data_IF_836158225596
#
_entry.id   IF_836158225596
#
_cell.length_a   1.000
_cell.length_b   1.000
_cell.length_c   1.000
_cell.angle_alpha   90.00
_cell.angle_beta   90.00
_cell.angle_gamma   90.00
#
_symmetry.space_group_name_H-M   'P 1'
#
loop_
_entity.id
_entity.type
_entity.pdbx_description
1 polymer ?
#
# COMPACT_ATOMS: atom_id res chain seq x y z
N UNK A 1 -51.81 -39.42 -3.11
CA UNK A 1 -50.67 -39.43 -3.01
C UNK A 1 -50.27 -37.77 -3.26
N UNK A 2 -50.35 -37.15 -2.26
CA UNK A 2 -50.00 -35.66 -1.90
C UNK A 2 -48.16 -35.33 -2.13
N UNK A 3 -47.77 -34.45 -3.07
CA UNK A 3 -46.34 -34.59 -3.11
C UNK A 3 -46.32 -33.22 -2.19
N UNK A 4 -45.50 -33.35 -1.26
CA UNK A 4 -44.92 -32.44 0.17
C UNK A 4 -43.90 -32.06 -0.63
N UNK A 5 -43.98 -30.80 -0.93
CA UNK A 5 -43.07 -29.80 -1.11
C UNK A 5 -42.62 -28.83 -0.09
N UNK A 6 -41.15 -29.48 0.71
CA UNK A 6 -41.05 -28.41 1.87
C UNK A 6 -40.27 -27.69 1.03
N UNK A 7 -40.45 -26.35 2.03
CA UNK A 7 -39.70 -24.63 1.32
C UNK A 7 -38.51 -24.80 1.65
N UNK A 8 -37.92 -24.83 1.15
CA UNK A 8 -36.07 -24.31 1.00
C UNK A 8 -35.83 -22.89 1.19
N UNK A 9 -35.86 -23.17 3.03
CA UNK A 9 -35.31 -21.15 3.39
C UNK A 9 -34.10 -21.25 2.91
N UNK A 10 -33.40 -20.63 2.14
CA UNK A 10 -32.66 -19.65 1.63
C UNK A 10 -31.94 -19.16 2.41
N UNK A 11 -30.78 -19.77 2.84
CA UNK A 11 -30.68 -18.43 4.53
C UNK A 11 -29.47 -17.14 3.89
N UNK A 12 -30.51 -16.49 4.19
CA UNK A 12 -29.78 -14.75 3.81
C UNK A 12 -28.21 -14.58 4.51
N UNK A 13 -27.52 -14.35 3.67
CA UNK A 13 -26.14 -14.18 3.87
C UNK A 13 -26.45 -12.77 4.92
N UNK A 14 -25.92 -13.25 6.22
CA UNK A 14 -25.24 -11.94 7.02
C UNK A 14 -24.84 -10.87 6.45
N UNK A 15 -25.96 -9.27 6.23
CA UNK A 15 -25.30 -8.04 5.34
C UNK A 15 -24.38 -7.83 6.85
N UNK A 16 -22.55 -7.95 6.01
CA UNK A 16 -21.92 -7.44 7.02
C UNK A 16 -22.35 -5.78 7.47
N UNK A 17 -22.49 -6.21 8.71
CA UNK A 17 -23.01 -4.78 8.94
C UNK A 17 -21.64 -3.80 9.62
N UNK A 18 -21.43 -2.29 9.12
CA UNK A 18 -20.09 -1.43 9.58
C UNK A 18 -20.43 -1.70 11.13
N UNK A 19 -19.14 -1.39 11.73
CA UNK A 19 -18.97 -1.22 13.33
C UNK A 19 -19.57 -0.46 13.96
N UNK A 20 -20.49 -0.53 15.37
CA UNK A 20 -21.16 0.06 15.73
C UNK A 20 -20.44 1.04 16.83
N UNK A 21 -21.11 2.82 16.51
CA UNK A 21 -20.37 3.81 17.74
C UNK A 21 -20.53 3.39 19.21
N UNK A 22 -19.55 3.24 19.40
CA UNK A 22 -19.77 2.82 20.90
C UNK A 22 -19.80 3.96 21.98
N UNK A 23 -20.92 3.91 22.92
CA UNK A 23 -21.33 4.73 24.22
C UNK A 23 -21.05 6.36 24.18
N UNK A 24 -21.98 6.54 24.81
CA UNK A 24 -21.88 8.02 25.62
C UNK A 24 -20.68 8.31 26.85
N UNK A 25 -19.58 8.37 25.86
CA UNK A 25 -18.50 8.54 26.89
C UNK A 25 -18.34 10.30 26.73
N UNK A 26 -17.48 11.42 27.11
CA UNK A 26 -17.02 12.71 27.13
C UNK A 26 -16.38 12.54 26.52
N UNK A 27 -16.42 13.83 25.22
CA UNK A 27 -15.30 13.96 24.85
C UNK A 27 -14.26 14.61 24.84
N UNK A 28 -13.27 13.60 24.80
CA UNK A 28 -11.39 13.91 25.53
C UNK A 28 -11.03 15.04 24.07
N UNK A 29 -10.62 16.37 24.25
CA UNK A 29 -10.76 17.34 23.71
C UNK A 29 -9.05 17.28 23.41
N UNK A 30 -8.08 15.94 22.32
CA UNK A 30 -7.17 15.76 21.76
C UNK A 30 -6.36 16.45 21.12
N UNK A 31 -7.14 16.99 19.75
CA UNK A 31 -6.64 17.67 19.18
C UNK A 31 -7.38 19.13 18.79
N UNK A 32 -7.01 19.94 18.04
CA UNK A 32 -8.05 21.12 17.56
C UNK A 32 -8.89 20.47 16.60
N UNK A 33 -10.35 21.29 16.80
CA UNK A 33 -11.24 21.00 16.03
C UNK A 33 -12.07 21.85 15.16
N UNK A 34 -11.24 22.83 15.38
CA UNK A 34 -11.63 24.18 14.63
C UNK A 34 -11.09 24.56 13.36
N UNK A 35 -11.69 25.06 12.81
CA UNK A 35 -10.79 25.52 11.26
C UNK A 35 -9.48 26.55 11.42
N UNK A 36 -8.68 25.91 10.86
CA UNK A 36 -7.30 26.81 11.35
C UNK A 36 -8.01 28.39 10.56
N UNK A 37 -6.46 28.90 11.39
CA UNK A 37 -6.62 30.41 11.20
C UNK A 37 -6.04 30.64 9.50
N UNK A 38 -5.52 29.74 9.00
CA UNK A 38 -4.96 29.62 7.34
C UNK A 38 -5.67 29.01 6.84
N UNK A 39 -5.31 29.02 5.17
CA UNK A 39 -6.18 28.61 4.15
C UNK A 39 -4.66 27.39 3.75
N UNK A 40 -4.57 26.40 2.62
CA UNK A 40 -3.76 25.84 2.09
C UNK A 40 -3.02 26.44 1.16
N UNK A 41 -3.17 27.83 0.68
CA UNK A 41 -2.83 28.82 -0.16
C UNK A 41 -1.73 29.71 0.83
N UNK A 42 -1.88 29.98 2.09
CA UNK A 42 -1.28 30.21 2.77
C UNK A 42 0.36 29.72 3.26
N UNK A 43 -0.08 28.30 3.21
CA UNK A 43 1.12 27.42 3.51
C UNK A 43 1.88 27.41 2.45
N UNK A 44 1.42 27.15 0.93
CA UNK A 44 1.88 26.60 0.11
C UNK A 44 3.01 28.26 -0.44
N UNK A 45 2.18 29.27 0.27
CA UNK A 45 2.76 30.44 0.21
C UNK A 45 4.30 30.64 0.56
N UNK A 46 4.23 30.02 2.05
CA UNK A 46 5.33 30.08 3.31
C UNK A 46 6.44 28.80 2.80
N UNK A 47 6.21 28.12 1.85
CA UNK A 47 7.23 27.15 1.40
C UNK A 47 7.92 27.71 0.28
N UNK A 48 9.41 28.10 0.64
CA UNK A 48 10.35 28.68 -0.36
C UNK A 48 10.16 28.05 -2.18
N UNK A 49 10.34 28.90 -3.34
CA UNK A 49 10.04 28.40 -4.28
C UNK A 49 11.18 27.05 -5.26
N UNK A 50 11.99 26.89 -4.41
CA UNK A 50 13.07 26.13 -5.06
C UNK A 50 12.52 24.76 -4.30
N UNK A 51 11.80 24.72 -3.62
CA UNK A 51 11.49 23.32 -2.77
C UNK A 51 10.48 22.79 -4.05
N UNK A 52 9.73 23.26 -4.93
CA UNK A 52 8.48 23.14 -5.92
C UNK A 52 9.37 22.69 -6.86
N UNK A 53 10.52 22.42 -7.45
CA UNK A 53 11.55 22.47 -8.49
C UNK A 53 12.12 20.35 -8.29
N UNK A 54 11.53 19.76 -8.90
CA UNK A 54 11.76 18.57 -9.06
C UNK A 54 12.89 18.21 -9.78
N UNK A 55 14.47 17.54 -9.61
CA UNK A 55 15.27 17.31 -10.64
C UNK A 55 15.37 15.54 -10.48
N UNK A 56 15.15 15.35 -11.45
CA UNK A 56 15.24 13.90 -12.84
C UNK A 56 16.22 13.19 -12.44
N UNK A 57 17.76 14.23 -12.78
CA UNK A 57 18.69 13.93 -12.60
C UNK A 57 19.44 13.26 -11.08
N UNK A 58 18.76 14.22 -9.98
CA UNK A 58 18.69 13.50 -8.78
C UNK A 58 17.72 12.23 -7.98
N UNK A 59 16.57 12.47 -8.74
CA UNK A 59 15.81 11.40 -8.38
C UNK A 59 16.00 9.75 -8.67
N UNK A 60 16.93 10.10 -10.33
CA UNK A 60 17.66 9.34 -11.25
C UNK A 60 19.10 8.37 -9.86
N UNK A 61 19.35 9.65 -9.63
CA UNK A 61 20.58 9.17 -8.85
C UNK A 61 20.27 8.53 -7.55
N UNK A 62 19.44 8.37 -7.16
CA UNK A 62 18.92 7.81 -6.27
C UNK A 62 18.45 5.97 -6.23
N UNK A 63 17.74 6.04 -7.07
CA UNK A 63 17.22 5.23 -7.95
C UNK A 63 18.48 4.19 -8.45
N UNK A 64 19.24 4.48 -9.47
CA UNK A 64 20.45 3.47 -9.83
C UNK A 64 21.45 3.57 -8.43
N UNK A 65 21.62 4.18 -7.23
CA UNK A 65 22.37 3.79 -6.24
C UNK A 65 21.78 2.89 -5.65
N UNK A 66 20.58 2.66 -5.34
CA UNK A 66 19.42 1.91 -4.76
C UNK A 66 19.58 0.33 -5.21
N UNK A 67 19.62 0.54 -6.97
CA UNK A 67 19.31 -0.39 -7.61
C UNK A 67 20.98 -1.35 -7.75
N UNK A 68 21.90 -0.53 -7.66
CA UNK A 68 23.36 -0.87 -7.59
C UNK A 68 23.60 -1.44 -6.00
N UNK A 69 23.41 -0.93 -5.36
CA UNK A 69 23.47 -1.57 -3.64
C UNK A 69 22.96 -3.07 -3.67
N UNK A 70 21.62 -3.01 -4.24
CA UNK A 70 20.82 -4.16 -4.75
C UNK A 70 21.44 -5.48 -5.37
N UNK A 71 21.95 -4.75 -6.58
CA UNK A 71 22.65 -5.69 -7.30
C UNK A 71 23.89 -6.25 -6.95
N UNK A 72 24.46 -5.37 -6.09
CA UNK A 72 25.68 -6.18 -5.13
C UNK A 72 25.39 -6.80 -3.94
N UNK A 73 24.81 -6.76 -3.54
CA UNK A 73 24.42 -7.67 -2.50
C UNK A 73 23.51 -8.77 -2.99
N UNK A 74 22.76 -9.11 -4.23
CA UNK A 74 22.56 -10.23 -4.73
C UNK A 74 23.45 -10.98 -5.07
N UNK A 75 24.39 -10.29 -5.55
CA UNK A 75 26.04 -10.87 -5.96
C UNK A 75 26.47 -11.55 -4.53
N UNK A 76 26.86 -10.87 -3.94
CA UNK A 76 26.99 -11.38 -2.44
C UNK A 76 26.35 -12.27 -1.99
N UNK A 77 25.22 -12.73 -2.05
CA UNK A 77 24.25 -14.04 -1.93
C UNK A 77 24.25 -15.06 -2.53
N UNK A 78 24.11 -14.52 -4.12
CA UNK A 78 24.54 -15.76 -4.93
C UNK A 78 26.34 -15.99 -5.26
N UNK A 79 27.01 -15.54 -4.49
CA UNK A 79 28.34 -16.11 -4.94
C UNK A 79 29.40 -16.27 -3.50
N UNK A 80 29.00 -15.17 -3.02
CA UNK A 80 29.94 -15.00 -1.52
C UNK A 80 29.61 -15.87 -0.86
N UNK A 81 28.14 -15.73 -0.01
CA UNK A 81 27.79 -16.63 1.16
C UNK A 81 27.62 -18.09 0.29
N UNK A 82 27.40 -18.80 -0.50
CA UNK A 82 27.56 -20.03 -0.56
C UNK A 82 28.89 -20.47 -0.90
N UNK A 83 29.68 -19.56 -0.97
CA UNK A 83 31.45 -20.20 -0.44
C UNK A 83 32.00 -20.21 1.01
N UNK A 84 31.51 -19.18 1.90
CA UNK A 84 31.58 -19.16 3.11
C UNK A 84 30.96 -20.33 3.67
N UNK A 85 32.12 -20.72 4.75
CA UNK A 85 32.34 -22.21 5.68
C UNK A 85 31.07 -21.60 6.80
N UNK A 86 30.18 -22.91 6.60
CA UNK A 86 29.25 -23.70 8.15
C UNK A 86 28.82 -22.28 8.73
N UNK A 87 29.44 -21.78 9.93
CA UNK A 87 28.49 -21.03 10.86
C UNK A 87 28.77 -19.58 10.32
N UNK A 88 29.65 -19.48 9.11
CA UNK A 88 29.61 -17.72 8.72
C UNK A 88 28.30 -17.81 7.59
N UNK A 89 27.99 -19.30 6.86
CA UNK A 89 27.14 -18.95 6.10
C UNK A 89 25.75 -19.06 6.67
N UNK A 90 25.74 -19.35 7.41
CA UNK A 90 24.14 -19.42 8.51
C UNK A 90 24.10 -17.65 8.82
N UNK A 91 25.04 -17.16 8.98
CA UNK A 91 24.96 -15.54 10.04
C UNK A 91 24.83 -14.99 8.75
N UNK A 92 25.30 -15.36 7.24
CA UNK A 92 25.65 -13.94 6.07
C UNK A 92 23.84 -13.89 6.11
N UNK A 93 23.47 -15.01 5.68
CA UNK A 93 22.08 -14.68 5.16
C UNK A 93 20.45 -14.22 6.10
N UNK A 94 20.53 -13.88 7.20
CA UNK A 94 19.72 -12.72 8.34
C UNK A 94 20.60 -11.42 7.47
N UNK A 95 21.36 -11.08 7.77
CA UNK A 95 22.25 -9.97 7.17
C UNK A 95 22.12 -9.52 6.08
N UNK A 96 22.32 -10.55 4.89
CA UNK A 96 21.68 -10.35 3.73
C UNK A 96 20.30 -9.89 3.43
N UNK A 97 19.20 -10.63 4.34
CA UNK A 97 17.77 -10.42 4.24
C UNK A 97 18.07 -9.24 4.69
N UNK A 98 18.33 -8.63 5.85
CA UNK A 98 17.73 -7.31 6.90
C UNK A 98 18.40 -6.93 5.36
N UNK A 99 19.29 -6.11 4.91
CA UNK A 99 20.20 -5.34 3.98
C UNK A 99 19.57 -5.03 2.77
N UNK A 100 19.36 -6.11 1.86
CA UNK A 100 18.59 -6.58 0.56
C UNK A 100 17.15 -6.14 0.95
N UNK A 101 16.24 -5.91 2.33
CA UNK A 101 14.98 -6.18 2.42
C UNK A 101 14.79 -4.26 2.21
N UNK A 102 15.95 -3.64 3.25
CA UNK A 102 15.80 -2.18 3.53
C UNK A 102 16.65 -1.47 1.83
N UNK A 103 17.01 -2.05 1.31
CA UNK A 103 17.60 -1.51 -0.11
C UNK A 103 16.09 -1.64 -1.53
N UNK A 104 15.59 -2.77 -1.39
CA UNK A 104 14.40 -3.17 -1.88
C UNK A 104 13.27 -2.01 -1.56
N UNK A 105 13.28 -1.59 0.02
CA UNK A 105 12.20 -1.10 0.20
C UNK A 105 12.18 0.70 0.14
N UNK A 106 13.78 0.56 -0.34
CA UNK A 106 14.08 2.02 -0.38
C UNK A 106 13.42 2.50 -2.02
N UNK A 107 13.86 1.21 -3.17
CA UNK A 107 12.89 1.18 -4.49
C UNK A 107 11.69 1.45 -4.44
N UNK A 108 10.75 0.62 -2.99
CA UNK A 108 9.49 0.26 -3.33
C UNK A 108 9.04 2.07 -3.01
N UNK A 109 9.37 3.12 -1.99
CA UNK A 109 9.14 3.84 -1.85
C UNK A 109 10.06 4.98 -2.24
N UNK A 110 10.71 4.90 -3.81
CA UNK A 110 10.73 5.35 -4.73
C UNK A 110 9.81 5.31 -5.78
N UNK A 111 9.39 3.88 -5.97
CA UNK A 111 8.03 4.22 -6.99
C UNK A 111 6.87 4.74 -5.99
N UNK A 112 6.74 4.39 -5.01
CA UNK A 112 5.11 4.97 -4.15
C UNK A 112 5.72 7.09 -4.03
N UNK A 113 6.87 7.55 -4.71
CA UNK A 113 6.94 8.75 -4.54
C UNK A 113 6.66 8.86 -5.99
N UNK A 114 6.67 8.15 -7.09
CA UNK A 114 5.68 8.12 -8.04
C UNK A 114 4.55 8.73 -8.42
N UNK A 115 4.23 7.88 -7.40
CA UNK A 115 2.79 7.84 -7.16
C UNK A 115 2.12 9.04 -7.00
N UNK A 116 2.83 9.64 -6.14
CA UNK A 116 2.33 11.07 -5.57
C UNK A 116 2.95 12.12 -6.38
N UNK A 117 3.55 11.57 -7.53
CA UNK A 117 4.58 12.39 -8.78
C UNK A 117 5.41 13.57 -8.19
N UNK A 118 6.29 12.79 -7.16
CA UNK A 118 6.89 13.77 -6.39
C UNK A 118 8.76 13.02 -7.00
N UNK A 119 8.55 12.22 -7.88
CA UNK A 119 9.38 12.02 -8.41
C UNK A 119 10.15 12.84 -9.26
N UNK A 120 9.34 13.06 -10.47
CA UNK A 120 9.72 14.00 -11.49
C UNK A 120 8.48 15.38 -11.93
N UNK A 121 8.04 16.23 -12.60
CA UNK A 121 7.45 16.76 -13.50
C UNK A 121 6.49 16.18 -14.37
N UNK A 122 6.58 15.11 -14.48
CA UNK A 122 5.93 14.37 -15.90
C UNK A 122 5.20 13.34 -15.27
N UNK A 123 4.22 13.39 -15.15
CA UNK A 123 3.23 12.60 -14.44
C UNK A 123 3.11 10.86 -15.30
N UNK A 124 3.57 11.11 -16.71
CA UNK A 124 3.42 9.85 -17.12
C UNK A 124 5.32 9.07 -17.29
N UNK A 125 6.34 9.77 -16.91
CA UNK A 125 7.58 9.36 -16.45
C UNK A 125 7.25 8.57 -15.11
N UNK A 126 6.83 9.49 -14.11
CA UNK A 126 6.30 8.88 -12.65
C UNK A 126 5.66 7.62 -12.99
N UNK A 127 4.67 7.32 -13.63
CA UNK A 127 3.71 6.34 -13.82
C UNK A 127 4.10 5.27 -14.24
N UNK A 128 4.80 5.61 -15.46
CA UNK A 128 6.00 4.24 -15.88
C UNK A 128 6.71 3.77 -15.10
N UNK A 129 7.34 4.92 -14.83
CA UNK A 129 8.53 4.16 -13.32
C UNK A 129 8.07 3.49 -12.24
N UNK A 130 6.62 4.01 -11.89
CA UNK A 130 6.09 3.15 -11.07
C UNK A 130 5.49 2.30 -11.11
N UNK A 131 4.85 1.60 -12.07
CA UNK A 131 4.24 0.69 -12.65
C UNK A 131 5.48 -0.85 -12.62
N UNK A 132 6.29 -0.16 -13.63
CA UNK A 132 7.87 -0.90 -13.25
C UNK A 132 8.50 -1.26 -12.51
N UNK A 133 8.46 -0.54 -11.41
CA UNK A 133 9.53 -1.10 -9.79
C UNK A 133 8.57 -1.57 -9.41
N UNK A 134 7.36 -1.35 -9.02
CA UNK A 134 5.88 -2.12 -8.03
C UNK A 134 5.95 -3.10 -8.67
N UNK A 135 5.61 -3.12 -10.22
CA UNK A 135 5.50 -4.70 -10.90
C UNK A 135 6.72 -5.83 -10.68
N UNK A 136 8.11 -5.34 -10.37
CA UNK A 136 9.49 -5.80 -10.13
C UNK A 136 9.58 -6.23 -8.22
N UNK A 137 8.90 -5.65 -7.52
CA UNK A 137 8.49 -5.72 -6.04
C UNK A 137 7.23 -6.55 -5.81
N UNK A 138 6.15 -6.96 -6.83
CA UNK A 138 5.17 -7.84 -6.62
C UNK A 138 3.99 -6.85 -5.68
N UNK A 139 4.01 -5.29 -5.96
CA UNK A 139 3.33 -4.54 -5.72
C UNK A 139 2.23 -3.96 -7.28
N UNK A 140 1.04 -3.82 -6.91
CA UNK A 140 0.20 -3.04 -8.33
C UNK A 140 0.14 -2.01 -7.82
N UNK A 141 0.70 -1.19 -9.02
CA UNK A 141 0.81 0.57 -8.90
C UNK A 141 0.05 1.09 -8.76
N UNK A 142 -1.07 1.11 -10.00
CA UNK A 142 -2.05 1.90 -9.92
C UNK A 142 -3.28 1.68 -8.76
N UNK A 143 -3.49 0.38 -8.64
CA UNK A 143 -4.14 -0.40 -7.27
C UNK A 143 -3.87 1.10 -6.45
N UNK A 144 -2.63 0.60 -5.61
CA UNK A 144 -1.89 0.50 -4.43
C UNK A 144 -1.94 2.74 -4.84
N UNK A 145 -1.50 3.30 -5.80
CA UNK A 145 -1.42 4.53 -6.13
C UNK A 145 -2.85 5.14 -5.73
N UNK A 146 -4.09 4.79 -6.25
CA UNK A 146 -5.21 5.03 -5.88
C UNK A 146 -5.65 5.36 -4.64
N UNK A 147 -5.16 3.33 -3.74
CA UNK A 147 -6.08 3.79 -2.57
C UNK A 147 -5.14 4.69 -1.03
N UNK A 148 -4.03 4.82 -1.65
CA UNK A 148 -2.80 5.72 -0.64
C UNK A 148 -3.17 6.96 -1.09
N UNK A 149 -3.92 7.41 -2.66
CA UNK A 149 -4.41 8.61 -2.34
C UNK A 149 -5.37 9.38 -1.53
N UNK A 150 -6.07 8.54 -1.68
CA UNK A 150 -7.02 8.56 -0.66
C UNK A 150 -6.97 8.29 1.04
N UNK A 151 -6.00 7.25 1.45
CA UNK A 151 -5.02 7.20 2.89
C UNK A 151 -5.03 8.46 2.85
N UNK A 152 -3.97 9.26 1.91
CA UNK A 152 -3.79 10.90 2.59
C UNK A 152 -4.62 11.34 2.77
N UNK A 153 -5.43 11.62 1.94
CA UNK A 153 -6.91 12.67 1.47
C UNK A 153 -7.72 12.21 3.17
N UNK A 154 -7.49 11.69 3.71
CA UNK A 154 -8.28 11.00 5.09
C UNK A 154 -7.71 10.12 6.10
N UNK A 155 -6.63 10.78 6.28
CA UNK A 155 -5.55 10.17 6.79
C UNK A 155 -6.15 10.05 8.80
N UNK A 156 -6.02 8.95 9.49
CA UNK A 156 -6.65 9.05 10.84
C UNK A 156 -8.31 9.35 11.05
N UNK A 157 -9.11 9.02 9.76
CA UNK A 157 -10.40 9.04 9.22
C UNK A 157 -10.97 7.79 9.63
N UNK A 158 -12.11 7.56 10.59
CA UNK A 158 -12.59 6.28 11.03
C UNK A 158 -13.48 5.81 9.82
N UNK A 159 -13.61 6.94 8.86
CA UNK A 159 -15.00 6.83 8.22
C UNK A 159 -14.75 6.46 6.75
N UNK A 160 -13.11 6.62 6.24
CA UNK A 160 -12.85 7.72 5.10
C UNK A 160 -11.27 7.28 4.67
N UNK A 161 -10.54 6.61 6.04
CA UNK A 161 -9.59 6.23 5.88
C UNK A 161 -9.04 4.50 4.65
N UNK A 162 -8.33 4.49 3.75
CA UNK A 162 -8.09 3.23 2.90
C UNK A 162 -7.61 2.38 3.75
N UNK A 163 -6.80 2.23 4.60
CA UNK A 163 -6.05 1.31 5.54
C UNK A 163 -5.42 1.43 6.66
N UNK A 164 -5.54 2.55 6.86
CA UNK A 164 -4.99 2.31 8.99
C UNK A 164 -6.22 3.18 9.43
N UNK A 165 -7.55 2.30 8.88
CA UNK A 165 -8.65 2.87 10.09
C UNK A 165 -8.68 2.95 11.86
N UNK A 166 -8.26 4.22 12.44
CA UNK A 166 -8.44 3.96 13.57
C UNK A 166 -9.53 2.81 14.09
N UNK A 167 -9.35 1.83 15.13
CA UNK A 167 -9.97 1.19 15.68
C UNK A 167 -10.43 1.60 16.98
N UNK A 168 -12.09 1.08 17.25
CA UNK A 168 -12.37 1.87 18.96
C UNK A 168 -11.10 1.01 19.43
N UNK A 169 -11.05 1.29 20.84
CA UNK A 169 -10.41 0.43 22.43
C UNK A 169 -11.24 -0.81 22.19
N UNK A 170 -12.46 -0.78 22.28
CA UNK A 170 -12.91 -2.42 22.25
C UNK A 170 -13.07 -2.88 21.32
N UNK A 171 -12.44 -2.99 20.30
CA UNK A 171 -12.26 -3.43 19.06
C UNK A 171 -10.73 -4.29 19.00
N UNK A 172 -9.59 -3.46 19.57
CA UNK A 172 -8.61 -3.77 19.47
C UNK A 172 -8.42 -5.33 20.05
N UNK A 173 -7.47 -6.00 18.83
CA UNK A 173 -6.97 -7.40 19.51
C UNK A 173 -5.87 -7.34 20.14
N UNK A 174 -5.70 -8.49 21.31
CA UNK A 174 -4.33 -8.34 22.42
C UNK A 174 -3.04 -8.43 21.52
N UNK A 175 -3.64 -9.15 20.19
CA UNK A 175 -1.93 -8.85 18.98
C UNK A 175 -2.50 -8.76 17.80
N UNK A 176 -1.70 -8.22 16.83
CA UNK A 176 -1.86 -8.26 15.53
C UNK A 176 -0.59 -8.18 14.90
N UNK A 177 -0.98 -8.99 13.64
CA UNK A 177 -0.04 -9.74 13.05
C UNK A 177 0.39 -8.89 11.69
N UNK A 178 0.40 -7.47 11.77
CA UNK A 178 0.43 -6.65 10.88
C UNK A 178 1.72 -6.41 10.46
N UNK A 179 2.66 -6.63 11.00
CA UNK A 179 4.11 -7.14 10.65
C UNK A 179 4.73 -7.16 9.64
N UNK A 180 4.06 -8.82 9.59
CA UNK A 180 4.52 -10.07 8.95
C UNK A 180 3.57 -10.52 7.67
N UNK A 181 2.12 -10.34 8.20
CA UNK A 181 1.53 -10.89 6.70
C UNK A 181 0.26 -9.57 6.41
N UNK A 182 0.51 -8.35 6.93
CA UNK A 182 -0.25 -7.54 7.35
C UNK A 182 -0.58 -7.28 5.39
N UNK A 183 0.90 -6.37 4.51
CA UNK A 183 0.70 -6.29 3.46
C UNK A 183 0.07 -7.14 2.27
N UNK A 184 0.61 -8.59 2.36
CA UNK A 184 -0.02 -9.32 1.36
C UNK A 184 -1.93 -9.48 1.48
N UNK A 185 -2.38 -9.53 3.38
CA UNK A 185 -3.85 -9.76 3.34
C UNK A 185 -4.53 -8.17 3.25
N UNK A 186 -3.83 -7.15 3.29
CA UNK A 186 -4.17 -5.99 2.68
C UNK A 186 -4.59 -5.98 1.48
N UNK A 187 -3.63 -6.22 0.45
CA UNK A 187 -3.61 -6.04 -1.07
C UNK A 187 -4.96 -7.26 -0.97
N UNK A 188 -5.24 -8.34 -0.90
CA UNK A 188 -5.80 -9.31 -1.17
C UNK A 188 -7.23 -9.66 -0.31
N UNK A 189 -7.20 -9.08 0.58
CA UNK A 189 -8.62 -8.96 1.30
C UNK A 189 -8.93 -8.09 1.90
N UNK A 190 -8.73 -7.06 1.49
CA UNK A 190 -7.95 -5.33 2.39
C UNK A 190 -8.17 -5.58 4.15
N UNK A 191 -7.73 -6.28 4.36
CA UNK A 191 -7.33 -6.67 5.75
C UNK A 191 -7.24 -5.29 6.32
N UNK A 192 -7.84 -4.52 7.58
CA UNK A 192 -7.42 -3.66 8.50
C UNK A 192 -7.68 -2.46 7.13
N UNK A 193 -8.27 -2.50 5.91
CA UNK A 193 -8.42 -1.69 5.02
C UNK A 193 -10.28 -0.94 5.68
N UNK A 194 -10.98 0.10 4.67
CA UNK A 194 -11.77 0.28 5.00
C UNK A 194 -12.90 -0.63 4.75
N UNK A 195 -14.07 -0.44 5.44
CA UNK A 195 -15.01 -1.47 4.79
C UNK A 195 -15.93 -0.80 3.27
N UNK A 196 -16.00 -1.60 3.17
CA UNK A 196 -16.83 -2.03 1.69
C UNK A 196 -17.85 -3.00 1.13
N UNK A 197 -19.51 -2.42 0.84
CA UNK A 197 -20.66 -3.08 0.54
C UNK A 197 -20.06 -4.90 -0.04
N UNK A 198 -19.32 -4.66 -0.71
CA UNK A 198 -18.90 -5.74 -1.61
C UNK A 198 -16.94 -6.29 -1.45
N UNK A 199 -17.18 -7.27 -1.63
CA UNK A 199 -15.21 -7.86 -1.54
C UNK A 199 -14.59 -6.79 -2.04
N UNK A 200 -13.79 -6.60 -1.07
CA UNK A 200 -12.78 -5.42 -1.56
C UNK A 200 -11.34 -6.24 -1.79
N UNK A 201 -10.68 -6.20 -3.38
CA UNK A 201 -9.50 -6.56 -2.84
C UNK A 201 -8.61 -5.39 -3.93
N UNK A 202 -7.46 -5.28 -4.04
CA UNK A 202 -6.10 -4.03 -4.90
C UNK A 202 -6.25 -5.17 -6.34
N UNK A 203 -6.71 -6.20 -6.41
CA UNK A 203 -6.31 -7.42 -7.76
C UNK A 203 -7.93 -7.40 -8.26
N UNK A 204 -8.85 -6.79 -8.06
CA UNK A 204 -10.34 -6.55 -8.37
C UNK A 204 -10.11 -5.50 -9.35
N UNK A 205 -10.01 -4.91 -10.21
CA UNK A 205 -10.81 -3.79 -11.06
C UNK A 205 -11.78 -3.22 -11.16
N UNK A 206 -12.99 -4.24 -10.56
CA UNK A 206 -14.39 -3.78 -10.81
C UNK A 206 -14.79 -3.68 -8.96
N UNK A 207 -13.65 -3.77 -7.96
CA UNK A 207 -14.33 -4.47 -7.00
C UNK A 207 -14.66 -3.06 -6.35
N UNK A 208 -15.32 -3.04 -5.32
CA UNK A 208 -15.96 -2.07 -4.51
C UNK A 208 -15.37 -0.41 -4.15
N UNK A 209 -13.32 -0.97 -4.27
CA UNK A 209 -12.51 0.20 -3.98
C UNK A 209 -12.41 1.54 -5.02
N UNK A 210 -12.70 0.97 -6.46
CA UNK A 210 -12.56 1.76 -7.57
C UNK A 210 -13.73 2.43 -8.38
N UNK A 211 -13.22 3.84 -8.95
CA UNK A 211 -14.29 4.14 -9.20
C UNK A 211 -14.09 3.66 -11.22
N UNK A 212 -15.24 4.24 -12.49
CA UNK A 212 -14.59 2.92 -13.11
C UNK A 212 -13.52 3.68 -14.09
N UNK A 213 -13.67 4.65 -14.11
CA UNK A 213 -12.22 5.02 -14.78
C UNK A 213 -11.23 4.96 -14.54
N UNK A 214 -11.10 4.38 -13.30
CA UNK A 214 -9.78 3.44 -12.70
C UNK A 214 -9.50 2.43 -13.04
N UNK A 215 -10.48 1.68 -13.30
CA UNK A 215 -10.03 0.38 -13.34
C UNK A 215 -9.33 -0.38 -14.65
N UNK A 216 -9.29 0.40 -15.71
CA UNK A 216 -8.27 -0.27 -16.78
C UNK A 216 -6.87 0.05 -16.30
N UNK A 217 -6.50 0.71 -15.26
CA UNK A 217 -5.35 1.24 -14.99
C UNK A 217 -4.93 -0.25 -13.17
N UNK A 218 -6.02 -0.60 -12.91
CA UNK A 218 -5.82 -1.87 -11.85
C UNK A 218 -5.87 -2.77 -12.58
N UNK A 219 -6.21 -3.12 -13.79
CA UNK A 219 -5.97 -4.10 -14.75
C UNK A 219 -4.53 -4.06 -15.54
N UNK A 220 -4.07 -3.03 -15.51
CA UNK A 220 -2.35 -2.86 -15.92
C UNK A 220 -1.68 -2.99 -15.41
N UNK A 221 -1.71 -2.85 -13.69
CA UNK A 221 -0.55 -3.26 -12.56
C UNK A 221 -1.11 -4.66 -12.34
N UNK A 222 -2.12 -5.26 -12.06
CA UNK A 222 -2.51 -6.52 -12.49
C UNK A 222 -1.44 -7.72 -13.76
N UNK A 223 -1.50 -7.01 -15.00
CA UNK A 223 -0.75 -7.99 -15.79
C UNK A 223 0.31 -7.60 -15.54
N UNK A 224 0.93 -6.38 -15.50
CA UNK A 224 2.66 -6.08 -14.95
C UNK A 224 2.92 -6.77 -13.93
N UNK A 225 2.22 -7.29 -13.11
CA UNK A 225 2.49 -8.05 -11.90
C UNK A 225 3.29 -9.61 -12.59
N UNK A 226 2.03 -9.93 -13.27
CA UNK A 226 1.72 -11.59 -13.30
C UNK A 226 2.95 -11.41 -14.29
N UNK A 227 2.83 -10.52 -15.14
CA UNK A 227 4.23 -10.41 -16.33
C UNK A 227 5.63 -10.86 -15.60
N UNK A 228 5.75 -10.11 -14.68
CA UNK A 228 7.13 -10.35 -13.83
C UNK A 228 7.07 -11.83 -13.60
N UNK A 229 5.72 -11.89 -12.22
CA UNK A 229 5.82 -13.25 -11.60
C UNK A 229 6.19 -14.47 -12.62
N UNK A 230 6.11 -14.40 -14.08
CA UNK A 230 6.16 -15.29 -14.98
C UNK A 230 7.50 -15.37 -15.47
N UNK A 231 8.25 -14.01 -15.68
CA UNK A 231 9.69 -14.37 -15.95
C UNK A 231 10.60 -14.56 -14.87
N UNK A 232 9.94 -14.54 -13.54
CA UNK A 232 11.14 -15.06 -12.75
C UNK A 232 11.21 -16.32 -12.60
#
# INVERSE_FOLDING_TARGET
MGTSSRPTTVKEGKKLEPPRRAGNHAAVQRSPVDKPPFTLGDIRKAIPPHCFHRSVIKSFSYLLHDLAIAAGLLYFALVVIPALPGVLRLVAWPFYWAAQGCFLFGVWIIAHECGHHAFSGHALLDDTLGLVLHSWLLAPYFSWKYTHQRHHSNTSSQERDEVFVPRFKSDLPWYSPYLTVGWPMYLVFNTWGRWYPRFASHFDPSGAIYMRRERVFIAISDIGMLAVSLAL
#
